data_IF_913765786234
#
_entry.id   IF_913765786234
#
_cell.length_a   1.000
_cell.length_b   1.000
_cell.length_c   1.000
_cell.angle_alpha   90.00
_cell.angle_beta   90.00
_cell.angle_gamma   90.00
#
_symmetry.space_group_name_H-M   'P 1'
#
loop_
_entity.id
_entity.type
_entity.pdbx_description
1 polymer ?
#
# COMPACT_ATOMS: atom_id res chain seq x y z
N UNK A 1 -23.49 13.60 43.81
CA UNK A 1 -22.75 13.19 43.17
C UNK A 1 -23.20 11.62 42.16
N UNK A 2 -23.76 10.92 41.33
CA UNK A 2 -24.03 9.86 40.84
C UNK A 2 -22.68 8.85 40.64
N UNK A 3 -22.50 7.55 41.24
CA UNK A 3 -21.35 7.03 40.95
C UNK A 3 -21.24 6.54 39.68
N UNK A 4 -19.88 6.77 39.08
CA UNK A 4 -19.65 6.28 38.06
C UNK A 4 -19.71 4.67 38.09
N UNK A 5 -20.68 3.70 37.48
CA UNK A 5 -20.82 2.40 37.59
C UNK A 5 -19.53 1.87 36.40
N UNK A 6 -18.56 1.33 36.97
CA UNK A 6 -17.40 0.76 35.84
C UNK A 6 -18.15 -0.67 35.32
N UNK A 7 -17.88 -0.69 33.80
CA UNK A 7 -18.53 -1.75 33.22
C UNK A 7 -17.66 -2.96 33.10
N UNK A 8 -18.58 -3.92 33.63
CA UNK A 8 -17.02 -5.35 33.57
C UNK A 8 -16.89 -6.08 32.45
N UNK A 9 -15.90 -6.49 32.44
CA UNK A 9 -15.32 -6.88 30.82
C UNK A 9 -16.49 -7.78 29.87
N UNK A 10 -17.08 -8.45 30.22
CA UNK A 10 -18.25 -9.22 30.12
C UNK A 10 -19.00 -8.18 28.93
N UNK A 11 -19.59 -7.13 29.69
CA UNK A 11 -20.21 -6.06 29.00
C UNK A 11 -19.65 -5.35 27.60
N UNK A 12 -18.10 -5.03 28.07
CA UNK A 12 -17.49 -4.14 27.20
C UNK A 12 -17.33 -5.39 26.14
N UNK A 13 -17.42 -6.97 26.24
CA UNK A 13 -17.42 -7.30 25.34
C UNK A 13 -18.53 -7.71 24.25
N UNK A 14 -19.92 -7.84 24.96
CA UNK A 14 -21.13 -7.51 24.94
C UNK A 14 -21.09 -6.80 23.36
N UNK A 15 -20.69 -5.40 24.04
CA UNK A 15 -20.87 -3.75 23.22
C UNK A 15 -20.52 -4.03 22.04
N UNK A 16 -18.88 -4.55 22.23
CA UNK A 16 -18.20 -4.84 20.95
C UNK A 16 -19.06 -5.66 19.59
N UNK A 17 -19.67 -7.00 20.45
CA UNK A 17 -19.98 -7.62 19.45
C UNK A 17 -21.50 -7.26 19.09
N UNK A 18 -22.19 -6.24 19.56
CA UNK A 18 -22.98 -5.52 19.37
C UNK A 18 -22.94 -4.63 17.98
N UNK A 19 -21.65 -4.25 18.68
CA UNK A 19 -20.69 -3.47 17.22
C UNK A 19 -20.72 -3.94 15.88
N UNK A 20 -21.13 -5.52 15.56
CA UNK A 20 -20.66 -5.88 14.40
C UNK A 20 -19.41 -6.79 14.68
N UNK A 21 -18.61 -6.81 15.87
CA UNK A 21 -17.11 -7.45 16.21
C UNK A 21 -16.91 -8.86 16.10
N UNK A 22 -16.28 -9.45 15.79
CA UNK A 22 -15.81 -11.02 15.40
C UNK A 22 -15.39 -11.55 16.99
N UNK A 23 -15.51 -12.03 18.07
CA UNK A 23 -14.68 -12.88 18.95
C UNK A 23 -13.95 -13.59 18.34
N UNK A 24 -12.86 -13.64 18.18
CA UNK A 24 -11.18 -14.61 17.78
C UNK A 24 -10.91 -15.27 18.55
N UNK A 25 -10.56 -16.61 18.38
CA UNK A 25 -10.38 -17.86 19.29
C UNK A 25 -8.82 -18.00 20.10
N UNK A 26 -8.25 -16.62 20.10
CA UNK A 26 -6.90 -16.28 20.29
C UNK A 26 -6.97 -15.44 21.52
N UNK A 27 -6.63 -15.28 22.28
CA UNK A 27 -6.09 -14.73 23.96
C UNK A 27 -5.42 -13.42 23.69
N UNK A 28 -5.87 -12.63 24.08
CA UNK A 28 -4.90 -11.02 24.50
C UNK A 28 -3.56 -11.44 24.99
N UNK A 29 -2.69 -11.13 24.03
CA UNK A 29 -1.14 -11.29 24.52
C UNK A 29 -0.56 -10.84 25.74
N UNK A 30 -1.61 -9.74 26.09
CA UNK A 30 -1.11 -8.71 27.34
C UNK A 30 -1.68 -9.19 28.43
N UNK A 31 -2.50 -10.18 28.95
CA UNK A 31 -3.65 -10.38 29.75
C UNK A 31 -3.81 -11.54 29.83
N UNK A 32 -3.63 -12.36 29.11
CA UNK A 32 -3.78 -13.73 28.50
C UNK A 32 -5.43 -14.29 29.09
N UNK A 33 -6.50 -13.42 29.20
CA UNK A 33 -7.57 -13.55 30.06
C UNK A 33 -8.63 -13.17 28.98
N UNK A 34 -8.94 -12.32 28.52
CA UNK A 34 -9.77 -11.72 27.60
C UNK A 34 -9.72 -12.80 25.91
N UNK A 35 -10.40 -13.27 25.24
CA UNK A 35 -10.57 -13.34 23.76
C UNK A 35 -10.20 -12.18 23.17
N UNK A 36 -9.48 -12.04 21.87
CA UNK A 36 -9.43 -11.12 20.99
C UNK A 36 -10.54 -10.95 20.30
N UNK A 37 -11.13 -9.64 19.76
CA UNK A 37 -11.79 -9.12 19.12
C UNK A 37 -11.54 -8.58 17.76
N UNK A 38 -12.01 -8.73 16.69
CA UNK A 38 -11.56 -8.37 14.92
C UNK A 38 -12.89 -7.27 14.50
N UNK A 39 -12.43 -6.25 13.75
CA UNK A 39 -13.35 -5.44 13.55
C UNK A 39 -13.66 -5.65 11.94
N UNK A 40 -14.54 -5.01 11.11
CA UNK A 40 -15.18 -5.40 9.98
C UNK A 40 -13.35 -4.93 9.17
N UNK A 41 -13.27 -4.45 9.66
CA UNK A 41 -11.74 -3.10 8.80
C UNK A 41 -11.16 -3.91 9.10
N UNK A 42 -10.89 -5.18 10.09
CA UNK A 42 -9.11 -5.41 10.13
C UNK A 42 -8.75 -5.30 11.56
N UNK A 43 -7.72 -5.85 12.07
CA UNK A 43 -7.49 -5.04 13.21
C UNK A 43 -7.71 -6.23 14.43
N UNK A 44 -6.88 -6.56 15.15
CA UNK A 44 -7.82 -7.42 16.43
C UNK A 44 -7.71 -6.45 18.18
N UNK A 45 -8.03 -6.38 18.70
CA UNK A 45 -9.10 -5.84 19.84
C UNK A 45 -9.09 -6.32 21.56
N UNK A 46 -8.09 -5.91 22.43
CA UNK A 46 -8.36 -6.59 23.72
C UNK A 46 -9.38 -5.51 24.54
N UNK A 47 -10.31 -5.87 24.90
CA UNK A 47 -11.58 -5.19 25.49
C UNK A 47 -11.00 -4.99 27.35
N UNK A 48 -10.29 -6.16 27.83
CA UNK A 48 -9.45 -5.99 28.84
C UNK A 48 -8.62 -4.94 29.16
N UNK A 49 -7.28 -5.07 27.72
CA UNK A 49 -6.47 -3.88 28.06
C UNK A 49 -6.94 -2.85 27.16
N UNK A 50 -8.00 -2.47 26.93
CA UNK A 50 -8.34 -1.78 25.99
C UNK A 50 -7.38 -1.04 25.08
N UNK A 51 -6.48 -1.71 24.09
CA UNK A 51 -5.42 -1.96 23.18
C UNK A 51 -5.74 -2.43 21.89
N UNK A 52 -5.22 -2.67 20.81
CA UNK A 52 -4.80 -3.72 19.64
C UNK A 52 -4.23 -4.14 20.11
N UNK A 53 -3.78 -5.51 19.66
CA UNK A 53 -3.05 -6.45 19.85
C UNK A 53 -2.12 -6.34 18.25
N UNK A 54 -0.86 -6.40 18.57
CA UNK A 54 -0.08 -6.48 17.44
C UNK A 54 -0.34 -7.29 16.44
N UNK A 55 -0.59 -6.83 15.57
CA UNK A 55 -1.14 -8.05 14.43
C UNK A 55 0.46 -9.03 14.02
N UNK A 56 -0.14 -10.52 14.20
CA UNK A 56 0.89 -11.23 14.03
C UNK A 56 1.55 -10.89 12.49
N UNK A 57 2.73 -10.74 12.60
CA UNK A 57 3.37 -10.19 11.04
C UNK A 57 3.68 -11.86 10.55
N UNK A 58 3.07 -12.47 10.79
CA UNK A 58 2.93 -13.84 9.79
C UNK A 58 1.60 -13.98 9.05
N UNK A 59 0.57 -13.41 9.67
CA UNK A 59 -0.29 -12.88 8.66
C UNK A 59 -0.48 -11.66 7.51
N UNK A 60 0.41 -10.65 7.87
CA UNK A 60 1.03 -9.74 6.79
C UNK A 60 1.63 -10.70 6.19
N UNK A 61 2.83 -11.59 6.08
CA UNK A 61 3.49 -12.28 5.34
C UNK A 61 2.89 -13.19 3.78
N UNK A 62 1.88 -13.62 5.13
CA UNK A 62 0.59 -14.77 3.88
C UNK A 62 -0.30 -14.20 3.13
N UNK A 63 -0.55 -13.16 3.34
CA UNK A 63 -1.23 -11.94 2.20
C UNK A 63 -0.78 -11.96 1.54
N UNK A 64 0.85 -11.45 1.59
CA UNK A 64 1.66 -11.15 0.73
C UNK A 64 1.90 -11.95 -0.07
N UNK A 65 1.92 -13.71 0.13
CA UNK A 65 2.65 -14.00 -0.61
C UNK A 65 0.53 -14.88 -1.44
N UNK A 66 -0.14 -14.47 -1.39
CA UNK A 66 -1.65 -14.22 -1.68
C UNK A 66 -1.22 -13.76 -3.40
N UNK A 67 -0.93 -12.56 -2.90
CA UNK A 67 -1.08 -11.42 -3.98
C UNK A 67 -0.23 -11.67 -4.81
N UNK A 68 0.62 -12.19 -4.16
CA UNK A 68 2.37 -12.75 -5.56
C UNK A 68 1.60 -13.57 -6.05
N UNK A 69 1.13 -14.78 -5.81
CA UNK A 69 0.66 -16.11 -6.55
C UNK A 69 -0.91 -15.71 -7.19
N UNK A 70 -1.33 -14.75 -6.96
CA UNK A 70 -1.94 -14.38 -8.04
C UNK A 70 -1.44 -13.84 -9.34
N UNK A 71 -0.55 -12.27 -9.23
CA UNK A 71 -0.26 -12.12 -10.11
C UNK A 71 0.60 -13.10 -11.14
N UNK A 72 1.58 -14.27 -10.34
CA UNK A 72 1.87 -14.95 -11.39
C UNK A 72 1.17 -16.33 -12.28
N UNK A 73 -0.08 -15.93 -11.93
CA UNK A 73 -1.23 -17.07 -12.83
C UNK A 73 -1.20 -16.02 -13.66
N UNK A 74 -1.76 -14.75 -13.76
CA UNK A 74 -1.99 -13.51 -14.39
C UNK A 74 -0.96 -13.25 -16.17
N UNK A 75 0.43 -13.59 -15.21
CA UNK A 75 1.42 -13.62 -16.25
C UNK A 75 1.52 -14.71 -17.10
N UNK A 76 1.19 -15.76 -16.45
CA UNK A 76 0.78 -17.31 -16.80
C UNK A 76 0.36 -17.04 -18.20
N UNK A 77 -0.97 -16.54 -17.86
CA UNK A 77 -2.16 -16.93 -18.55
C UNK A 77 -1.75 -15.70 -20.29
N UNK A 78 -1.49 -14.45 -19.63
CA UNK A 78 -0.93 -13.70 -20.80
C UNK A 78 0.14 -14.53 -21.33
N UNK A 79 1.46 -14.96 -20.90
CA UNK A 79 2.39 -15.77 -21.76
C UNK A 79 2.04 -16.96 -22.55
N UNK A 80 0.88 -17.78 -22.11
CA UNK A 80 0.17 -18.81 -22.71
C UNK A 80 -0.67 -18.20 -24.15
N UNK A 81 -0.95 -17.42 -24.19
CA UNK A 81 -1.59 -16.21 -24.56
C UNK A 81 -0.68 -15.67 -26.25
N UNK A 82 -0.01 -15.71 -25.76
CA UNK A 82 1.55 -15.13 -26.64
C UNK A 82 2.48 -16.28 -27.33
N UNK A 83 1.93 -17.39 -26.69
CA UNK A 83 3.20 -18.79 -26.68
C UNK A 83 1.95 -19.76 -27.54
N UNK A 84 1.03 -19.51 -27.89
CA UNK A 84 0.23 -19.71 -28.82
C UNK A 84 0.28 -19.34 -30.05
N UNK A 85 1.46 -18.30 -30.28
CA UNK A 85 1.27 -17.59 -31.35
C UNK A 85 2.82 -17.97 -32.10
N UNK A 86 3.80 -18.08 -31.05
CA UNK A 86 4.90 -18.09 -31.37
C UNK A 86 5.91 -19.57 -31.13
N UNK A 87 5.32 -20.06 -31.39
CA UNK A 87 5.74 -22.05 -31.78
C UNK A 87 6.78 -21.97 -33.02
N UNK A 88 7.42 -21.10 -33.38
CA UNK A 88 8.67 -21.04 -33.68
C UNK A 88 9.60 -19.80 -33.46
N UNK A 89 10.75 -20.34 -32.77
CA UNK A 89 12.38 -20.23 -32.78
C UNK A 89 13.20 -20.56 -31.70
N UNK A 90 14.67 -20.60 -31.53
CA UNK A 90 14.89 -21.50 -30.79
C UNK A 90 16.18 -20.61 -30.04
N UNK A 91 16.66 -20.97 -29.01
CA UNK A 91 18.28 -21.34 -28.26
C UNK A 91 18.71 -19.89 -27.88
N UNK A 92 18.56 -19.50 -26.37
CA UNK A 92 19.92 -19.62 -26.27
C UNK A 92 20.21 -18.83 -24.81
N UNK A 93 20.66 -19.41 -23.98
CA UNK A 93 21.96 -19.19 -23.04
C UNK A 93 21.73 -18.15 -21.36
N UNK A 94 21.61 -18.79 -20.41
CA UNK A 94 22.32 -18.23 -18.68
C UNK A 94 22.83 -17.47 -18.56
N UNK A 95 22.55 -17.34 -17.04
CA UNK A 95 22.46 -16.68 -16.34
C UNK A 95 23.98 -16.49 -15.50
N UNK A 96 24.24 -15.30 -14.91
CA UNK A 96 25.21 -15.77 -13.36
C UNK A 96 25.12 -14.47 -12.77
N UNK A 97 24.66 -14.17 -11.27
CA UNK A 97 25.33 -12.95 -10.28
C UNK A 97 24.86 -13.18 -8.73
N UNK A 98 26.08 -13.27 -8.39
CA UNK A 98 26.02 -13.80 -6.53
C UNK A 98 25.32 -12.59 -5.68
N UNK A 99 24.67 -13.36 -4.73
CA UNK A 99 24.16 -12.36 -3.61
C UNK A 99 24.92 -12.35 -2.09
N UNK A 100 24.90 -11.65 -1.44
CA UNK A 100 25.99 -11.03 -0.18
C UNK A 100 24.88 -11.34 0.56
N UNK A 101 24.71 -12.20 2.14
CA UNK A 101 23.71 -11.67 3.20
C UNK A 101 24.42 -11.29 4.05
N UNK A 102 24.02 -9.98 5.21
CA UNK A 102 25.08 -9.86 6.32
C UNK A 102 23.84 -10.46 7.51
N UNK A 103 24.68 -11.21 8.44
CA UNK A 103 24.15 -11.90 9.29
C UNK A 103 24.31 -10.59 10.64
N UNK A 104 23.25 -11.23 11.41
CA UNK A 104 23.32 -10.13 12.89
C UNK A 104 22.57 -10.06 13.88
N UNK A 105 22.00 -11.45 14.44
CA UNK A 105 20.96 -11.82 15.33
C UNK A 105 21.46 -10.86 16.93
N UNK A 106 20.91 -9.87 17.35
CA UNK A 106 21.93 -9.52 18.73
C UNK A 106 20.00 -9.87 19.46
N UNK A 107 20.04 -10.39 20.55
CA UNK A 107 19.50 -11.12 21.57
C UNK A 107 19.68 -10.31 22.82
N UNK A 108 18.26 -9.53 22.99
CA UNK A 108 18.08 -8.54 24.40
C UNK A 108 17.82 -9.43 25.84
N UNK A 109 18.47 -9.53 26.71
CA UNK A 109 18.31 -10.30 27.55
C UNK A 109 18.73 -9.52 28.79
N UNK A 110 18.19 -8.83 29.94
CA UNK A 110 18.93 -8.81 31.44
C UNK A 110 18.90 -7.46 31.85
N UNK A 111 17.15 -6.94 32.89
CA UNK A 111 16.84 -5.71 33.54
C UNK A 111 18.25 -5.69 34.38
N UNK A 112 18.86 -5.16 34.29
CA UNK A 112 19.63 -4.08 35.94
C UNK A 112 19.26 -2.83 35.00
N UNK A 113 19.21 -2.01 36.37
CA UNK A 113 19.05 -0.65 36.68
C UNK A 113 20.08 0.21 35.96
N UNK A 114 20.83 0.14 35.38
CA UNK A 114 21.72 0.95 35.10
C UNK A 114 21.42 2.60 34.69
N UNK A 115 22.13 3.23 35.38
CA UNK A 115 21.71 4.94 34.97
C UNK A 115 21.97 5.19 33.69
N UNK A 116 21.63 4.48 32.19
CA UNK A 116 22.04 4.53 30.69
C UNK A 116 22.57 6.05 30.70
N UNK A 117 23.12 6.56 30.76
CA UNK A 117 23.83 7.81 30.38
C UNK A 117 23.14 9.00 29.55
N UNK A 118 22.40 10.30 29.80
CA UNK A 118 21.76 10.98 28.79
C UNK A 118 22.44 10.83 27.23
N UNK A 119 23.68 11.03 26.87
CA UNK A 119 24.25 10.68 25.65
C UNK A 119 23.80 9.01 24.83
N UNK A 120 23.70 7.95 25.52
CA UNK A 120 23.32 6.63 25.54
C UNK A 120 21.89 6.48 24.82
N UNK A 121 20.92 7.31 25.87
CA UNK A 121 19.40 7.63 25.36
C UNK A 121 19.11 8.46 24.19
N UNK A 122 19.88 9.35 23.77
CA UNK A 122 19.96 10.17 22.30
C UNK A 122 20.69 9.51 21.79
N UNK A 123 21.70 8.67 21.50
CA UNK A 123 22.42 7.95 20.87
C UNK A 123 21.22 6.71 20.36
N UNK A 124 20.30 6.10 21.22
CA UNK A 124 19.60 5.17 20.87
C UNK A 124 18.30 5.50 20.16
N UNK A 125 17.61 7.40 20.39
CA UNK A 125 16.54 7.40 20.03
C UNK A 125 16.90 8.25 18.47
N UNK A 126 18.07 8.69 18.38
CA UNK A 126 18.76 8.80 16.98
C UNK A 126 18.72 7.47 16.02
N UNK A 127 18.84 6.45 16.39
CA UNK A 127 19.04 5.24 15.67
C UNK A 127 18.09 4.63 15.02
N UNK A 128 16.68 4.79 16.47
CA UNK A 128 15.16 4.41 16.04
C UNK A 128 14.85 5.61 15.10
N UNK A 129 14.97 6.89 15.19
CA UNK A 129 14.21 7.59 14.15
C UNK A 129 15.24 7.54 12.96
N UNK A 130 15.96 6.88 12.53
CA UNK A 130 16.66 6.25 11.43
C UNK A 130 16.21 4.96 10.68
N UNK A 131 16.14 4.31 11.81
CA UNK A 131 15.21 2.66 11.02
C UNK A 131 14.23 3.10 11.00
N UNK A 132 12.84 3.93 11.85
CA UNK A 132 11.50 4.12 11.10
C UNK A 132 11.80 4.69 10.06
N UNK A 133 12.49 6.26 9.86
CA UNK A 133 12.72 6.99 8.74
C UNK A 133 12.77 6.39 7.18
N UNK A 134 14.01 5.28 7.66
CA UNK A 134 14.19 3.93 6.43
C UNK A 134 13.09 3.22 6.12
N UNK A 135 12.11 2.38 6.80
CA UNK A 135 11.49 1.79 6.85
C UNK A 135 9.94 2.66 6.13
N UNK A 136 9.80 3.85 6.79
CA UNK A 136 9.19 4.38 5.98
C UNK A 136 9.03 5.02 4.36
N UNK A 137 10.38 4.95 4.24
CA UNK A 137 11.01 5.32 2.79
C UNK A 137 10.83 3.96 2.10
N UNK A 138 10.98 2.69 2.53
CA UNK A 138 11.37 1.36 1.81
C UNK A 138 9.56 1.11 1.93
N UNK A 139 8.40 1.46 2.47
CA UNK A 139 7.28 1.35 2.52
C UNK A 139 6.67 2.40 1.37
N UNK A 140 7.04 3.41 1.24
CA UNK A 140 6.55 4.37 0.02
C UNK A 140 7.39 4.20 -1.21
N UNK A 141 8.48 3.42 -1.25
CA UNK A 141 9.05 2.61 -2.81
C UNK A 141 8.18 1.93 -2.86
N UNK A 142 8.15 0.77 -1.91
CA UNK A 142 7.02 -0.44 -2.48
C UNK A 142 5.37 0.18 -2.82
N UNK A 143 5.01 1.35 -2.14
CA UNK A 143 3.88 1.96 -2.85
C UNK A 143 3.64 2.35 -3.68
N UNK A 144 4.68 3.06 -4.24
CA UNK A 144 4.87 3.90 -5.81
C UNK A 144 5.34 2.68 -7.10
N UNK A 145 5.84 1.67 -6.35
CA UNK A 145 5.97 0.34 -7.12
C UNK A 145 4.70 -0.35 -7.68
N UNK A 146 3.98 -0.58 -6.44
CA UNK A 146 2.66 -0.86 -6.72
C UNK A 146 1.86 -0.02 -7.71
N UNK A 147 1.59 1.43 -7.23
CA UNK A 147 1.22 2.08 -8.23
C UNK A 147 1.79 1.83 -9.84
N UNK A 148 2.84 1.81 -10.03
CA UNK A 148 3.96 1.96 -11.49
C UNK A 148 2.77 0.66 -12.29
N UNK A 149 2.68 -0.74 -11.22
CA UNK A 149 2.55 -1.77 -12.32
C UNK A 149 0.72 -1.81 -12.38
N UNK A 150 0.07 -1.19 -11.40
CA UNK A 150 -1.66 -0.80 -11.67
C UNK A 150 -1.65 0.25 -12.60
N UNK A 151 -0.26 0.94 -12.98
CA UNK A 151 -0.65 1.76 -14.18
C UNK A 151 -0.37 0.84 -15.33
N UNK A 152 0.52 -0.03 -15.42
CA UNK A 152 1.00 -0.79 -16.53
C UNK A 152 -0.46 -2.05 -16.35
N UNK A 153 -0.88 -2.30 -15.84
CA UNK A 153 -2.24 -3.13 -16.16
C UNK A 153 -3.10 -2.55 -16.64
N UNK A 154 -3.98 -1.40 -16.43
CA UNK A 154 -4.46 -0.36 -17.34
C UNK A 154 -3.96 0.05 -18.50
N UNK A 155 -2.96 0.53 -18.54
CA UNK A 155 -2.79 0.22 -20.36
C UNK A 155 -2.67 -0.88 -21.35
N UNK A 156 -2.36 -2.09 -20.75
CA UNK A 156 -2.44 -3.28 -21.31
C UNK A 156 -3.83 -3.86 -21.52
N UNK A 157 -4.50 -3.45 -20.79
CA UNK A 157 -6.57 -3.78 -20.88
C UNK A 157 -6.97 -2.51 -21.68
N UNK A 158 -6.19 -1.33 -21.98
CA UNK A 158 -6.07 -0.80 -22.96
C UNK A 158 -6.15 -0.94 -24.67
N UNK A 159 -5.41 -1.39 -24.58
CA UNK A 159 -4.37 -1.93 -26.01
C UNK A 159 -5.74 -2.81 -26.31
N UNK A 160 -5.69 -3.85 -25.41
CA UNK A 160 -6.42 -5.12 -25.71
C UNK A 160 -7.97 -4.76 -26.38
N UNK A 161 -8.19 -3.78 -25.39
CA UNK A 161 -9.77 -3.21 -25.81
C UNK A 161 -9.61 -2.45 -27.41
N UNK A 162 -8.74 -1.58 -27.34
CA UNK A 162 -8.63 -1.05 -28.34
C UNK A 162 -7.97 -1.96 -29.51
N UNK A 163 -7.42 -3.08 -29.63
CA UNK A 163 -7.10 -4.20 -30.65
C UNK A 163 -8.59 -4.81 -30.84
N UNK A 164 -9.45 -4.67 -29.84
CA UNK A 164 -10.90 -5.75 -30.62
C UNK A 164 -11.74 -5.16 -31.23
N UNK A 165 -11.35 -3.34 -30.85
CA UNK A 165 -12.30 -2.52 -31.72
C UNK A 165 -11.91 -2.61 -33.37
N UNK A 166 -10.27 -2.49 -33.37
CA UNK A 166 -9.52 -2.80 -34.82
C UNK A 166 -10.10 -3.99 -35.54
N UNK A 167 -10.26 -4.90 -35.05
CA UNK A 167 -10.64 -6.37 -35.10
C UNK A 167 -12.28 -6.27 -36.04
N UNK A 168 -13.19 -5.73 -34.68
CA UNK A 168 -14.08 -5.24 -35.42
C UNK A 168 -14.68 -4.59 -36.31
N UNK A 169 -14.00 -3.35 -36.66
CA UNK A 169 -13.95 -2.37 -37.42
C UNK A 169 -13.59 -3.21 -38.87
N UNK A 170 -12.40 -4.20 -39.41
CA UNK A 170 -12.05 -5.21 -40.08
C UNK A 170 -13.12 -6.12 -40.03
N UNK A 171 -13.72 -6.57 -39.67
CA UNK A 171 -14.32 -7.62 -39.63
C UNK A 171 -15.76 -7.24 -40.27
N UNK A 172 -16.06 -5.88 -40.43
CA UNK A 172 -17.54 -5.36 -40.68
C UNK A 172 -17.02 -4.96 -41.83
N UNK A 173 -15.86 -4.93 -42.66
CA UNK A 173 -15.83 -4.20 -44.25
C UNK A 173 -15.69 -5.45 -45.50
N UNK A 174 -15.69 -6.07 -45.20
CA UNK A 174 -15.29 -7.74 -46.42
C UNK A 174 -16.69 -8.17 -46.98
N UNK A 175 -17.61 -7.76 -46.12
CA UNK A 175 -18.88 -8.59 -46.91
C UNK A 175 -20.23 -7.92 -48.19
N UNK A 176 -19.13 -6.69 -48.24
CA UNK A 176 -19.92 -6.26 -49.48
C UNK A 176 -19.83 -6.46 -50.59
N UNK A 177 -18.88 -7.53 -51.00
CA UNK A 177 -18.34 -7.05 -52.31
C UNK A 177 -19.04 -8.47 -53.15
N UNK A 178 -20.10 -9.10 -53.05
CA UNK A 178 -20.62 -10.28 -53.71
C UNK A 178 -22.17 -10.05 -54.02
N UNK A 179 -23.14 -9.16 -54.11
CA UNK A 179 -23.90 -9.27 -54.80
C UNK A 179 -24.04 -7.78 -56.05
N UNK A 180 -24.15 -8.58 -57.23
CA UNK A 180 -24.42 -7.88 -58.20
C UNK A 180 -25.83 -7.41 -58.58
N UNK A 181 -26.54 -6.03 -58.93
CA UNK A 181 -28.03 -5.89 -59.41
C UNK A 181 -29.10 -5.89 -58.47
N UNK A 182 -29.20 -4.33 -57.85
CA UNK A 182 -30.24 -3.64 -58.08
C UNK A 182 -30.05 -2.27 -57.11
N UNK A 183 -30.56 -0.67 -58.01
CA UNK A 183 -30.56 0.06 -57.73
C UNK A 183 -31.99 0.82 -57.13
N UNK A 184 -32.07 0.91 -55.19
CA UNK A 184 -32.99 1.61 -54.81
C UNK A 184 -32.67 2.07 -53.58
N UNK A 185 -33.17 3.40 -53.60
CA UNK A 185 -33.07 5.03 -52.71
C UNK A 185 -33.14 4.54 -51.42
N UNK A 186 -32.68 4.40 -50.09
CA UNK A 186 -33.07 4.68 -48.90
C UNK A 186 -31.78 5.08 -48.14
N UNK A 187 -31.38 6.19 -48.16
CA UNK A 187 -30.55 6.95 -47.48
C UNK A 187 -31.07 7.26 -46.23
N UNK A 188 -30.96 6.90 -45.28
CA UNK A 188 -30.79 7.48 -43.56
C UNK A 188 -30.64 6.23 -42.89
N UNK A 189 -29.40 6.78 -42.16
CA UNK A 189 -29.06 5.53 -40.74
C UNK A 189 -27.75 5.24 -40.22
N UNK A 190 -27.08 6.10 -40.96
CA UNK A 190 -25.71 5.71 -40.35
C UNK A 190 -25.02 6.32 -39.21
N UNK A 191 -26.03 6.74 -38.28
CA UNK A 191 -25.42 7.56 -37.05
C UNK A 191 -25.54 7.11 -35.59
N UNK A 192 -24.58 6.77 -34.95
CA UNK A 192 -24.76 6.33 -34.05
C UNK A 192 -23.87 5.94 -32.73
N UNK A 193 -22.88 5.06 -33.34
CA UNK A 193 -21.67 4.31 -32.46
C UNK A 193 -20.57 4.70 -32.04
N UNK A 194 -20.48 5.71 -32.34
CA UNK A 194 -19.37 7.07 -31.59
C UNK A 194 -19.25 7.19 -29.93
N UNK A 195 -20.54 7.65 -29.22
CA UNK A 195 -20.54 7.74 -28.17
C UNK A 195 -19.77 7.09 -26.55
N UNK A 196 -19.94 5.73 -27.13
CA UNK A 196 -19.51 4.52 -26.31
C UNK A 196 -17.93 4.50 -25.51
N UNK A 197 -17.08 4.72 -26.72
CA UNK A 197 -15.70 5.25 -27.02
C UNK A 197 -15.07 6.08 -25.75
N UNK A 198 -16.08 7.45 -26.09
CA UNK A 198 -15.83 8.76 -25.54
C UNK A 198 -16.11 8.57 -24.41
N UNK A 199 -16.79 8.29 -23.98
CA UNK A 199 -18.00 8.23 -22.58
C UNK A 199 -16.52 7.19 -21.31
N UNK A 200 -15.76 6.10 -22.10
CA UNK A 200 -14.94 5.01 -21.44
C UNK A 200 -13.48 5.71 -21.69
N UNK A 201 -13.16 6.87 -22.37
CA UNK A 201 -11.70 7.41 -22.18
C UNK A 201 -12.12 8.42 -21.22
N UNK A 202 -13.41 9.07 -20.69
CA UNK A 202 -13.50 10.13 -20.10
C UNK A 202 -13.52 9.44 -18.56
N UNK A 203 -13.93 8.42 -18.24
CA UNK A 203 -13.93 7.97 -17.29
C UNK A 203 -12.26 7.56 -16.32
N UNK A 204 -11.86 7.00 -17.39
CA UNK A 204 -10.55 6.35 -17.15
C UNK A 204 -9.60 8.00 -17.21
N UNK A 205 -9.94 8.88 -17.56
CA UNK A 205 -9.38 10.30 -17.20
C UNK A 205 -9.67 10.71 -15.61
N UNK A 206 -11.15 10.37 -15.37
CA UNK A 206 -11.00 10.69 -13.99
C UNK A 206 -10.51 10.03 -13.08
N UNK A 207 -10.26 8.60 -13.42
CA UNK A 207 -9.54 7.47 -12.41
C UNK A 207 -8.33 7.89 -11.99
N UNK A 208 -7.81 7.94 -13.17
CA UNK A 208 -5.73 8.55 -12.87
C UNK A 208 -6.04 9.62 -12.01
N UNK A 209 -6.96 10.53 -12.22
CA UNK A 209 -6.49 11.99 -11.03
C UNK A 209 -7.15 11.51 -10.08
N UNK A 210 -7.97 10.77 -9.88
CA UNK A 210 -7.92 10.33 -8.20
C UNK A 210 -6.97 9.43 -7.95
N UNK A 211 -5.93 8.19 -8.56
CA UNK A 211 -5.10 8.21 -8.48
C UNK A 211 -4.50 8.77 -7.67
N UNK A 212 -4.27 10.32 -8.67
CA UNK A 212 -2.66 10.92 -8.62
C UNK A 212 -3.46 12.07 -7.10
N UNK A 213 -4.65 12.17 -6.94
CA UNK A 213 -5.13 12.68 -5.92
C UNK A 213 -4.86 11.72 -4.37
N UNK A 214 -4.91 10.59 -4.50
CA UNK A 214 -4.85 9.31 -3.29
C UNK A 214 -3.58 9.48 -3.06
N UNK A 215 -2.31 9.57 -3.77
CA UNK A 215 -0.86 9.56 -3.93
C UNK A 215 -0.55 10.99 -3.18
N UNK A 216 -1.33 11.96 -3.27
CA UNK A 216 -1.01 13.25 -2.83
C UNK A 216 -1.47 13.90 -1.23
N UNK A 217 -2.66 12.75 -1.18
CA UNK A 217 -3.39 12.88 0.27
C UNK A 217 -2.70 11.56 1.40
N UNK A 218 -1.29 10.71 0.90
CA UNK A 218 -0.57 9.94 1.37
C UNK A 218 0.39 10.54 1.92
N UNK A 219 0.91 11.19 0.79
CA UNK A 219 1.97 12.14 1.31
C UNK A 219 1.69 13.66 1.91
N UNK A 220 0.46 14.04 2.08
CA UNK A 220 0.27 14.93 2.90
C UNK A 220 0.12 14.23 4.56
N UNK A 221 -0.65 13.06 4.51
CA UNK A 221 -0.82 12.99 6.04
C UNK A 221 0.49 12.27 6.43
N UNK A 222 1.48 11.98 5.24
CA UNK A 222 2.88 11.43 6.07
C UNK A 222 3.79 12.39 6.10
N UNK A 223 3.98 13.72 5.94
CA UNK A 223 3.81 15.04 6.30
C UNK A 223 3.59 15.19 7.65
N UNK A 224 1.97 15.42 8.08
CA UNK A 224 1.61 15.86 8.92
C UNK A 224 1.51 14.81 9.95
N UNK A 225 1.50 13.61 10.33
CA UNK A 225 2.50 12.52 10.88
C UNK A 225 3.89 13.10 11.26
N UNK A 226 4.93 13.33 10.29
CA UNK A 226 5.92 13.17 10.74
C UNK A 226 6.15 14.79 11.46
N UNK A 227 5.26 15.72 11.16
CA UNK A 227 5.34 17.37 12.15
C UNK A 227 5.00 16.81 13.28
N UNK A 228 4.02 15.96 13.62
CA UNK A 228 3.28 16.17 15.11
C UNK A 228 4.78 15.56 15.84
N UNK A 229 5.10 14.66 15.39
CA UNK A 229 6.30 13.92 16.22
C UNK A 229 7.51 14.21 16.28
N UNK A 230 7.69 15.81 15.59
CA UNK A 230 8.44 17.20 15.89
C UNK A 230 8.15 17.52 17.01
N UNK A 231 6.73 18.12 17.12
CA UNK A 231 6.19 18.87 18.26
C UNK A 231 6.54 17.91 19.18
N UNK A 232 5.94 16.88 19.54
CA UNK A 232 6.41 16.19 20.72
C UNK A 232 7.68 15.67 20.90
N UNK A 233 8.81 15.92 19.99
CA UNK A 233 10.05 15.93 20.54
C UNK A 233 10.27 17.18 21.28
N UNK A 234 9.98 18.15 20.96
CA UNK A 234 10.69 19.83 20.92
C UNK A 234 9.84 19.73 22.52
N UNK A 235 8.29 19.55 22.87
CA UNK A 235 7.76 19.32 24.08
C UNK A 235 8.83 19.18 25.01
N UNK A 236 9.20 17.44 25.06
CA UNK A 236 10.40 16.85 25.72
C UNK A 236 11.35 17.33 25.97
N UNK A 237 11.79 18.24 24.77
CA UNK A 237 13.37 18.89 25.29
C UNK A 237 13.40 20.32 25.81
N UNK A 238 12.17 21.06 25.71
CA UNK A 238 12.00 21.85 26.15
C UNK A 238 12.55 22.46 28.10
N UNK A 239 12.36 21.29 28.84
CA UNK A 239 12.86 20.75 29.96
C UNK A 239 14.26 20.72 30.24
N UNK A 240 15.18 20.48 29.49
CA UNK A 240 16.75 20.06 28.99
C UNK A 240 17.44 21.78 28.93
N UNK A 241 18.22 22.17 29.80
CA UNK A 241 19.76 22.85 29.65
C UNK A 241 20.62 22.96 28.73
N UNK A 242 20.69 21.85 27.70
CA UNK A 242 21.63 21.41 27.23
C UNK A 242 21.79 21.74 25.68
N UNK A 243 22.36 22.99 25.41
CA UNK A 243 22.35 23.48 24.12
C UNK A 243 23.14 22.68 22.96
N UNK A 244 23.84 21.53 23.25
CA UNK A 244 24.45 20.35 22.27
C UNK A 244 23.63 19.83 21.83
N UNK A 245 22.40 19.39 22.79
CA UNK A 245 21.41 18.27 22.52
C UNK A 245 20.27 19.00 21.57
N UNK A 246 20.61 20.32 21.51
CA UNK A 246 19.43 21.00 20.61
C UNK A 246 19.88 20.95 19.37
N UNK A 247 21.42 20.97 18.93
CA UNK A 247 21.97 21.63 17.94
C UNK A 247 22.27 20.19 16.75
N UNK A 248 22.33 18.79 17.59
CA UNK A 248 22.36 17.52 16.65
C UNK A 248 20.66 17.16 16.64
N UNK A 249 19.46 17.55 17.45
CA UNK A 249 18.37 17.33 17.24
C UNK A 249 17.93 18.31 15.89
N UNK A 250 18.24 19.56 15.67
CA UNK A 250 17.97 20.39 14.80
C UNK A 250 18.72 19.52 13.18
N UNK A 251 20.18 19.59 13.62
CA UNK A 251 20.99 18.71 12.16
C UNK A 251 19.97 17.54 11.56
N UNK A 252 19.35 17.05 13.24
CA UNK A 252 18.28 15.91 11.92
C UNK A 252 17.25 16.18 11.62
N UNK A 253 16.87 17.03 12.06
CA UNK A 253 15.60 17.73 11.52
C UNK A 253 15.46 18.32 10.44
N UNK A 254 16.66 18.92 9.97
CA UNK A 254 17.02 19.47 9.02
C UNK A 254 17.11 18.41 7.69
N UNK A 255 17.82 17.66 8.17
CA UNK A 255 18.25 16.53 6.84
C UNK A 255 17.24 15.75 6.52
N UNK A 256 16.14 15.19 7.68
CA UNK A 256 14.33 14.74 7.46
C UNK A 256 13.57 15.90 6.54
N UNK A 257 13.96 16.87 6.60
CA UNK A 257 13.50 18.18 5.76
C UNK A 257 13.44 18.39 4.06
N UNK A 258 14.79 18.08 4.04
CA UNK A 258 15.61 17.98 3.08
C UNK A 258 15.14 16.65 2.05
N UNK A 259 15.16 15.58 2.44
CA UNK A 259 14.74 14.14 2.29
C UNK A 259 13.07 14.49 1.94
N UNK A 260 12.32 14.51 2.52
CA UNK A 260 11.30 15.37 2.22
C UNK A 260 10.84 16.26 1.43
N UNK A 261 11.77 16.96 0.99
CA UNK A 261 11.57 18.03 -0.30
C UNK A 261 11.98 17.40 -1.73
N UNK A 262 13.09 16.60 -1.34
CA UNK A 262 13.76 15.95 -2.64
C UNK A 262 12.48 14.51 -2.61
N UNK A 263 11.73 13.96 -2.29
CA UNK A 263 10.24 12.98 -2.44
C UNK A 263 9.44 13.74 -3.22
N UNK A 264 9.18 14.99 -2.67
CA UNK A 264 8.09 16.06 -2.92
C UNK A 264 8.47 16.23 -4.82
N UNK A 265 9.98 16.60 -5.33
CA UNK A 265 10.03 16.75 -6.44
C UNK A 265 10.15 15.98 -7.13
N UNK A 266 9.97 14.49 -6.48
CA UNK A 266 9.85 13.08 -7.80
C UNK A 266 8.25 13.19 -7.92
N UNK A 267 7.63 13.59 -6.97
CA UNK A 267 5.97 13.17 -7.52
C UNK A 267 5.27 14.23 -8.24
N UNK A 268 6.09 15.26 -8.10
CA UNK A 268 5.50 16.69 -9.33
C UNK A 268 6.22 16.10 -10.72
#
# INVERSE_FOLDING_TARGET
>A
MPGEKKLTESEKLAEKLLQGWTMLGENCPYCSRVPLMRRRQGGDFCVACNKFAPTDPQQQQQQQQQQQQQKQQQQKQQQQEQQGEDEETDDSSSEKSLNTKPNGGFALRGSFGLQVSAEERLAACSAALKKEGEAAAEELKKHLQQQQQQQQQQRQQQQQQHRQHQQQDESGATTAAATSYAPSEDLMGGAGKKPEQQQQQQQKQQQQQQQQQDGKDLLHQSKALLLQRIRTYNGMLAGTESIDRDRQVLAALKDALEALKLLSTMTA
#
